data_IF_799614557951
#
_entry.id   IF_799614557951
#
_cell.length_a   1.000
_cell.length_b   1.000
_cell.length_c   1.000
_cell.angle_alpha   90.00
_cell.angle_beta   90.00
_cell.angle_gamma   90.00
#
_symmetry.space_group_name_H-M   'P 1'
#
loop_
_entity.id
_entity.type
_entity.pdbx_description
1 polymer ?
#
# COMPACT_ATOMS: atom_id res chain seq x y z
N UNK A 1 1.32 51.03 40.50
CA UNK A 1 -0.05 51.69 39.83
C UNK A 1 -1.29 50.87 39.60
N UNK A 2 -0.91 49.48 39.91
CA UNK A 2 -2.46 48.67 40.17
C UNK A 2 -3.19 48.60 40.88
N UNK A 3 -4.28 49.66 40.35
CA UNK A 3 -5.29 50.29 41.67
C UNK A 3 -6.70 49.61 41.08
N UNK A 4 -7.52 48.46 41.45
CA UNK A 4 -8.85 48.11 41.50
C UNK A 4 -9.21 48.09 39.74
N UNK A 5 -8.42 46.83 39.05
CA UNK A 5 -9.00 46.04 38.23
C UNK A 5 -10.55 45.60 38.90
N UNK A 6 -11.88 46.05 38.48
CA UNK A 6 -13.33 44.78 38.83
C UNK A 6 -12.32 42.89 38.95
N UNK A 7 -12.94 41.94 39.64
CA UNK A 7 -12.61 40.87 40.17
C UNK A 7 -12.73 40.30 38.49
N UNK A 8 -14.07 40.73 38.04
CA UNK A 8 -13.72 40.06 36.23
C UNK A 8 -13.26 40.42 35.54
N UNK A 9 -12.53 41.74 35.86
CA UNK A 9 -12.02 42.46 34.76
C UNK A 9 -10.38 41.87 34.47
N UNK A 10 -9.96 41.61 36.01
CA UNK A 10 -8.79 40.50 36.50
C UNK A 10 -8.47 39.32 35.65
N UNK A 11 -9.73 38.40 36.06
CA UNK A 11 -10.20 37.07 35.25
C UNK A 11 -9.97 37.33 33.99
N UNK A 12 -10.27 38.10 33.26
CA UNK A 12 -10.14 38.47 31.99
C UNK A 12 -9.26 38.97 31.35
N UNK A 13 -7.98 39.41 31.87
CA UNK A 13 -7.22 39.72 31.58
C UNK A 13 -5.97 38.74 32.09
N UNK A 14 -6.29 37.73 32.77
CA UNK A 14 -4.96 36.75 33.15
C UNK A 14 -5.54 35.45 32.09
N UNK A 15 -7.21 35.53 31.69
CA UNK A 15 -7.27 34.21 30.47
C UNK A 15 -6.79 34.77 29.16
N UNK A 16 -6.87 36.32 28.92
CA UNK A 16 -6.26 36.56 27.69
C UNK A 16 -5.15 35.97 27.11
N UNK A 17 -3.91 35.82 27.98
CA UNK A 17 -2.75 34.83 26.98
C UNK A 17 -3.12 33.52 27.20
N UNK A 18 -4.03 32.81 27.64
CA UNK A 18 -4.29 31.30 27.74
C UNK A 18 -5.05 31.06 26.66
N UNK A 19 -6.52 31.78 26.26
CA UNK A 19 -6.97 32.15 25.16
C UNK A 19 -5.82 32.54 24.03
N UNK A 20 -4.91 33.14 24.19
CA UNK A 20 -4.44 33.64 22.77
C UNK A 20 -3.84 32.68 22.49
N UNK A 21 -2.85 31.51 23.39
CA UNK A 21 -1.99 30.58 23.40
C UNK A 21 -2.84 29.48 22.77
N UNK A 22 -4.13 29.17 23.43
CA UNK A 22 -4.86 28.01 22.60
C UNK A 22 -5.27 28.13 21.09
N UNK A 23 -5.57 29.63 21.23
CA UNK A 23 -6.40 29.70 19.42
C UNK A 23 -4.62 29.85 18.24
N UNK A 24 -3.45 30.20 19.24
CA UNK A 24 -2.40 30.08 18.40
C UNK A 24 -2.28 28.59 17.88
N UNK A 25 -2.42 27.55 19.14
CA UNK A 25 -2.06 25.98 18.96
C UNK A 25 -3.18 25.36 18.36
N UNK A 26 -4.60 26.08 18.00
CA UNK A 26 -5.46 25.80 17.33
C UNK A 26 -5.13 25.88 15.55
N UNK A 27 -4.56 27.07 15.75
CA UNK A 27 -4.67 27.52 14.30
C UNK A 27 -3.11 27.14 13.44
N UNK A 28 -2.09 27.12 13.93
CA UNK A 28 -0.68 26.77 13.84
C UNK A 28 -0.43 25.52 12.86
N UNK A 29 -0.19 25.46 11.62
CA UNK A 29 0.23 24.24 11.47
C UNK A 29 1.05 23.33 11.71
N UNK A 30 0.77 22.02 12.12
CA UNK A 30 1.42 21.01 12.92
C UNK A 30 2.37 20.56 11.60
N UNK A 31 3.64 20.02 11.98
CA UNK A 31 4.26 18.43 10.99
C UNK A 31 3.53 17.19 10.46
N UNK A 32 2.45 17.43 10.35
CA UNK A 32 1.63 15.86 10.43
C UNK A 32 1.18 15.88 8.92
N UNK A 33 1.11 14.69 8.43
CA UNK A 33 0.25 14.32 7.48
C UNK A 33 -1.13 13.32 7.61
N UNK A 34 -2.19 13.77 7.57
CA UNK A 34 -3.24 12.59 7.35
C UNK A 34 -3.20 11.73 6.36
N UNK A 35 -3.18 10.38 6.41
CA UNK A 35 -3.54 9.00 5.31
C UNK A 35 -4.70 8.53 5.54
N UNK A 36 -4.97 8.15 4.33
CA UNK A 36 -6.34 7.14 4.35
C UNK A 36 -6.49 6.44 3.39
N UNK A 37 -7.47 5.45 3.41
CA UNK A 37 -7.12 4.04 2.32
C UNK A 37 -7.24 4.85 1.05
N UNK A 38 -6.23 4.33 0.46
CA UNK A 38 -6.56 5.17 -1.04
C UNK A 38 -6.99 3.71 -2.58
N UNK A 39 -7.01 3.81 -3.63
CA UNK A 39 -7.48 3.33 -4.64
C UNK A 39 -6.97 2.06 -4.44
N UNK A 40 -7.62 1.02 -4.81
CA UNK A 40 -7.01 -0.31 -5.45
C UNK A 40 -6.92 -0.65 -7.00
N UNK A 41 -6.08 -1.01 -7.16
CA UNK A 41 -5.87 -1.29 -8.88
C UNK A 41 -5.75 -3.18 -9.29
N UNK A 42 -6.29 -3.72 -9.69
CA UNK A 42 -6.35 -5.09 -10.64
C UNK A 42 -4.99 -5.00 -11.42
N UNK A 43 -3.86 -5.52 -11.12
CA UNK A 43 -2.79 -5.56 -11.86
C UNK A 43 -3.26 -6.63 -13.40
N UNK A 44 -3.92 -7.57 -12.67
CA UNK A 44 -4.32 -8.45 -13.85
C UNK A 44 -5.06 -7.65 -14.82
N UNK A 45 -5.79 -6.90 -15.04
CA UNK A 45 -7.09 -5.83 -15.68
C UNK A 45 -5.89 -5.01 -16.46
N UNK A 46 -7.04 -3.71 -16.29
CA UNK A 46 -6.44 -2.39 -17.02
C UNK A 46 -6.62 -1.17 -15.93
N UNK A 47 -5.87 -0.25 -16.35
CA UNK A 47 -6.32 1.09 -15.57
C UNK A 47 -6.21 2.37 -16.77
N UNK A 48 -7.21 2.89 -16.65
CA UNK A 48 -7.35 4.20 -17.84
C UNK A 48 -7.39 3.31 -19.40
N UNK A 49 -7.85 2.07 -19.67
CA UNK A 49 -8.33 1.51 -20.52
C UNK A 49 -6.55 0.85 -20.93
N UNK A 50 -5.87 0.67 -20.54
CA UNK A 50 -4.54 0.68 -20.78
C UNK A 50 -4.32 -1.13 -19.95
N UNK A 51 -3.83 -2.02 -20.33
CA UNK A 51 -3.27 -3.17 -19.57
C UNK A 51 -2.19 -2.68 -18.32
N UNK A 52 -2.01 -3.42 -17.41
CA UNK A 52 -1.40 -3.05 -16.10
C UNK A 52 -0.05 -3.84 -16.31
N UNK A 53 -0.17 -4.97 -16.57
CA UNK A 53 0.78 -5.65 -17.49
C UNK A 53 0.55 -5.99 -18.38
N UNK A 54 1.40 -5.82 -19.53
CA UNK A 54 1.72 -6.51 -20.95
C UNK A 54 3.38 -7.20 -20.74
N UNK A 55 2.55 -8.59 -21.80
CA UNK A 55 3.82 -9.67 -21.90
C UNK A 55 3.64 -9.24 -23.51
N UNK A 56 5.03 -10.00 -23.91
CA UNK A 56 5.64 -9.72 -25.42
C UNK A 56 6.47 -11.08 -25.41
N UNK A 57 6.76 -11.80 -26.29
CA UNK A 57 7.48 -12.87 -26.43
C UNK A 57 7.33 -14.37 -25.91
N UNK A 58 5.70 -14.19 -25.30
CA UNK A 58 5.30 -15.35 -24.87
C UNK A 58 3.99 -15.32 -24.94
N UNK A 59 3.18 -16.39 -24.83
CA UNK A 59 1.61 -16.62 -24.37
C UNK A 59 1.13 -16.25 -22.96
N UNK A 60 0.32 -15.61 -23.34
CA UNK A 60 -0.49 -15.23 -21.83
C UNK A 60 -1.82 -15.97 -21.83
N UNK A 61 -2.05 -15.97 -20.45
CA UNK A 61 -3.28 -16.70 -20.09
C UNK A 61 -4.53 -15.53 -19.58
N UNK A 62 -5.65 -16.06 -20.11
CA UNK A 62 -6.82 -15.31 -19.47
C UNK A 62 -6.71 -15.57 -17.98
N UNK A 63 -7.13 -14.53 -16.96
CA UNK A 63 -7.06 -14.87 -16.12
C UNK A 63 -8.42 -14.50 -15.38
N UNK A 64 -9.33 -15.11 -14.30
CA UNK A 64 -10.69 -14.20 -14.28
C UNK A 64 -10.85 -13.94 -12.23
N UNK A 65 -9.61 -14.10 -11.76
CA UNK A 65 -9.51 -13.01 -10.55
C UNK A 65 -9.13 -11.90 -10.67
N UNK A 66 -8.91 -11.70 -9.45
CA UNK A 66 -8.37 -9.77 -9.29
C UNK A 66 -7.04 -10.26 -8.22
N UNK A 67 -5.90 -9.49 -9.17
CA UNK A 67 -4.60 -9.56 -8.26
C UNK A 67 -4.69 -7.53 -7.53
N UNK A 68 -5.10 -7.41 -6.45
CA UNK A 68 -5.38 -5.93 -6.20
C UNK A 68 -4.41 -5.18 -5.49
N UNK A 69 -3.52 -4.69 -6.24
CA UNK A 69 -2.59 -3.11 -5.63
C UNK A 69 -3.17 -2.27 -4.79
N UNK A 70 -2.66 -2.36 -2.80
CA UNK A 70 -3.52 -1.35 -2.55
C UNK A 70 -2.85 0.04 -2.52
N UNK A 71 -3.41 0.81 -2.43
CA UNK A 71 -2.31 2.32 -2.14
C UNK A 71 -2.92 2.89 -0.44
N UNK A 72 -2.33 4.05 -0.23
CA UNK A 72 -2.93 5.15 0.58
C UNK A 72 -2.52 6.55 0.03
N UNK A 73 -3.39 7.02 0.42
CA UNK A 73 -2.99 8.60 0.15
C UNK A 73 -3.00 8.99 1.53
N UNK A 74 -2.34 10.42 1.45
CA UNK A 74 -1.54 11.46 2.32
C UNK A 74 -2.48 12.56 1.80
N UNK A 75 -2.17 13.92 2.73
CA UNK A 75 -2.30 14.89 2.34
C UNK A 75 -1.12 15.42 1.78
N UNK A 76 -0.85 16.62 0.94
CA UNK A 76 0.37 16.28 0.32
C UNK A 76 1.30 17.38 1.24
N UNK A 77 2.28 17.45 0.20
CA UNK A 77 3.62 18.25 1.13
C UNK A 77 3.53 19.39 1.60
N UNK A 78 2.45 19.95 0.68
CA UNK A 78 2.74 21.57 1.11
C UNK A 78 0.84 21.75 2.30
N UNK A 79 0.20 21.17 2.09
CA UNK A 79 -0.73 21.14 2.92
C UNK A 79 -0.76 21.14 4.55
N UNK A 80 -1.51 22.71 4.38
CA UNK A 80 -1.54 22.71 6.22
C UNK A 80 -2.62 22.34 7.70
N UNK A 81 -1.72 21.00 7.81
CA UNK A 81 -2.62 20.15 9.23
C UNK A 81 -2.88 21.12 10.57
N UNK A 82 -3.82 21.16 11.13
CA UNK A 82 -3.91 22.07 12.21
C UNK A 82 -4.56 20.90 13.02
N UNK A 83 -4.41 21.11 14.39
CA UNK A 83 -5.14 20.76 15.42
C UNK A 83 -6.34 19.55 15.26
N UNK A 84 -7.21 20.10 14.36
CA UNK A 84 -8.65 19.78 14.27
C UNK A 84 -8.30 19.11 13.45
N UNK A 85 -7.52 18.56 12.40
CA UNK A 85 -7.00 17.61 11.63
C UNK A 85 -6.66 16.41 12.29
N UNK A 86 -6.08 16.79 13.04
CA UNK A 86 -5.30 15.24 13.92
C UNK A 86 -6.11 14.91 14.74
N UNK A 87 -6.86 15.64 15.69
CA UNK A 87 -7.88 15.29 16.35
C UNK A 87 -8.85 14.27 15.44
N UNK A 88 -9.26 14.83 14.70
CA UNK A 88 -10.46 14.50 13.37
C UNK A 88 -9.79 13.09 12.70
N UNK A 89 -8.46 12.86 13.08
CA UNK A 89 -8.08 11.83 12.11
C UNK A 89 -7.18 10.62 13.13
N UNK A 90 -6.85 11.27 14.42
CA UNK A 90 -7.00 10.24 15.62
C UNK A 90 -7.98 9.50 15.95
N UNK A 91 -9.28 10.01 15.92
CA UNK A 91 -10.14 9.57 16.48
C UNK A 91 -10.92 8.47 15.55
N UNK A 92 -10.73 9.01 13.99
CA UNK A 92 -11.65 8.42 12.79
C UNK A 92 -10.92 6.53 12.86
N UNK A 93 -11.55 5.56 12.07
CA UNK A 93 -11.40 3.93 12.28
C UNK A 93 -10.56 4.07 10.61
N UNK A 94 -10.55 5.46 10.46
CA UNK A 94 -10.49 5.17 8.32
C UNK A 94 -8.91 6.29 8.23
N UNK A 95 -8.21 6.76 9.08
CA UNK A 95 -7.02 7.60 9.26
C UNK A 95 -6.23 7.36 9.82
N UNK A 96 -4.89 7.86 9.90
CA UNK A 96 -3.84 7.85 10.47
C UNK A 96 -2.73 9.03 10.36
N UNK A 97 -2.78 9.34 11.81
CA UNK A 97 -2.09 10.62 11.76
C UNK A 97 -0.62 10.39 11.49
N UNK A 98 0.10 11.04 10.50
CA UNK A 98 1.66 10.46 11.03
C UNK A 98 2.65 11.59 10.74
N UNK A 99 3.62 11.95 11.26
CA UNK A 99 4.93 12.84 11.43
C UNK A 99 4.93 13.02 9.72
N UNK A 100 4.73 14.49 9.13
CA UNK A 100 5.21 14.13 7.75
C UNK A 100 6.36 13.87 7.16
N UNK A 101 7.46 14.09 7.48
CA UNK A 101 8.65 13.02 7.54
C UNK A 101 9.13 11.72 6.86
N UNK A 102 7.93 10.87 8.13
CA UNK A 102 7.69 9.55 8.07
C UNK A 102 7.33 9.40 6.45
N UNK A 103 5.64 10.13 5.66
CA UNK A 103 5.73 10.15 4.80
C UNK A 103 6.31 10.81 3.30
N UNK A 104 7.09 12.10 3.60
CA UNK A 104 7.60 12.30 2.96
C UNK A 104 9.01 12.47 3.23
N UNK A 105 9.95 11.15 3.40
CA UNK A 105 11.28 11.00 3.78
C UNK A 105 12.30 11.95 2.97
N UNK A 106 12.36 12.01 1.63
CA UNK A 106 13.10 13.09 1.02
C UNK A 106 12.99 14.64 1.15
N UNK A 107 12.24 15.14 1.74
CA UNK A 107 11.29 16.17 2.25
C UNK A 107 11.70 17.39 0.52
N UNK A 108 11.48 17.81 0.47
CA UNK A 108 11.63 19.31 -0.46
C UNK A 108 10.33 19.74 -1.08
N UNK A 109 10.25 19.75 -2.43
CA UNK A 109 9.11 20.65 -3.15
C UNK A 109 8.12 19.15 -3.61
N UNK A 110 6.96 19.25 -4.53
CA UNK A 110 6.17 18.34 -4.51
C UNK A 110 6.94 17.42 -5.71
N UNK A 111 7.87 18.65 -6.80
CA UNK A 111 8.73 18.11 -8.28
C UNK A 111 9.46 16.64 -7.21
N UNK A 112 10.02 17.63 -6.27
CA UNK A 112 11.14 16.23 -5.93
C UNK A 112 10.88 14.82 -5.47
N UNK A 113 9.96 15.29 -4.71
CA UNK A 113 8.45 14.30 -4.06
C UNK A 113 7.93 13.09 -5.07
N UNK A 114 7.14 13.88 -6.13
CA UNK A 114 7.09 13.55 -7.27
C UNK A 114 8.22 12.58 -8.23
N UNK A 115 9.06 13.26 -8.35
CA UNK A 115 10.33 12.38 -9.28
C UNK A 115 10.59 10.98 -8.32
N UNK A 116 11.04 11.06 -7.10
CA UNK A 116 11.75 10.09 -6.12
C UNK A 116 10.65 9.20 -6.15
N UNK A 117 9.04 9.04 -6.13
CA UNK A 117 7.94 8.52 -6.06
C UNK A 117 8.16 7.63 -7.65
N UNK A 118 8.67 8.23 -8.69
CA UNK A 118 8.40 7.73 -9.79
C UNK A 118 9.78 6.79 -9.70
N UNK A 119 10.76 7.43 -9.54
CA UNK A 119 11.87 6.12 -9.30
C UNK A 119 11.91 5.09 -8.46
N UNK A 120 11.37 5.21 -7.00
CA UNK A 120 10.47 4.34 -6.50
C UNK A 120 9.59 3.32 -7.13
N UNK A 121 9.00 3.51 -7.87
CA UNK A 121 8.24 2.69 -8.37
C UNK A 121 8.72 1.85 -9.99
N UNK A 122 9.47 2.52 -10.51
CA UNK A 122 10.43 1.98 -11.80
C UNK A 122 11.21 0.92 -11.15
N UNK A 123 11.95 1.46 -9.95
CA UNK A 123 12.86 0.53 -9.82
C UNK A 123 11.86 -0.54 -8.94
N UNK A 124 10.89 -0.50 -8.35
CA UNK A 124 9.47 -1.75 -8.11
C UNK A 124 9.26 -2.32 -8.95
N UNK A 125 9.06 -1.83 -10.53
CA UNK A 125 8.66 -2.68 -11.19
C UNK A 125 9.35 -3.55 -12.14
N UNK A 126 10.86 -2.89 -12.07
CA UNK A 126 12.00 -3.43 -12.85
C UNK A 126 12.69 -5.06 -11.58
N UNK A 127 12.57 -4.88 -10.67
CA UNK A 127 12.76 -5.61 -9.74
C UNK A 127 11.37 -6.75 -9.39
N UNK A 128 10.57 -6.53 -9.86
CA UNK A 128 8.92 -7.35 -9.81
C UNK A 128 9.57 -8.06 -11.09
N UNK A 129 9.59 -7.99 -12.21
CA UNK A 129 10.32 -8.37 -13.47
C UNK A 129 11.09 -9.65 -13.41
N UNK A 130 12.54 -8.92 -12.94
CA UNK A 130 13.63 -10.08 -12.51
C UNK A 130 13.25 -10.86 -11.58
N UNK A 131 12.32 -10.50 -10.46
CA UNK A 131 12.16 -11.96 -9.74
C UNK A 131 11.14 -12.44 -9.59
N UNK A 132 9.71 -12.20 -10.92
CA UNK A 132 9.06 -12.63 -12.16
C UNK A 132 9.61 -14.23 -12.82
N UNK A 133 10.99 -13.18 -13.41
CA UNK A 133 11.15 -14.09 -14.63
C UNK A 133 12.13 -15.17 -14.34
N UNK A 134 12.58 -15.06 -12.78
CA UNK A 134 13.61 -15.93 -12.22
C UNK A 134 13.07 -16.62 -11.42
N UNK A 135 11.87 -16.64 -10.81
CA UNK A 135 11.15 -17.50 -10.34
C UNK A 135 10.45 -18.69 -11.42
N UNK A 136 10.49 -18.19 -12.90
CA UNK A 136 9.71 -19.13 -13.52
C UNK A 136 10.69 -20.23 -14.37
N UNK A 137 11.93 -19.07 -14.45
CA UNK A 137 13.31 -19.68 -15.19
C UNK A 137 13.58 -21.30 -13.74
N UNK A 138 13.41 -21.40 -12.55
CA UNK A 138 13.71 -21.45 -11.44
C UNK A 138 12.52 -23.15 -11.41
N UNK A 139 11.29 -22.90 -12.06
CA UNK A 139 10.54 -23.86 -12.14
C UNK A 139 10.38 -24.24 -13.70
N UNK A 140 11.46 -23.93 -14.78
CA UNK A 140 11.60 -24.83 -15.51
C UNK A 140 11.05 -24.31 -16.65
N UNK A 141 10.30 -23.18 -16.76
CA UNK A 141 9.74 -22.37 -18.05
C UNK A 141 10.80 -21.53 -18.30
N UNK A 142 10.60 -21.15 -19.97
CA UNK A 142 11.22 -20.70 -20.79
C UNK A 142 11.06 -19.00 -20.98
N UNK A 143 11.56 -18.47 -20.27
CA UNK A 143 11.92 -16.83 -20.21
C UNK A 143 12.45 -16.02 -21.57
N UNK A 144 13.29 -16.58 -22.18
CA UNK A 144 14.08 -16.23 -23.01
C UNK A 144 12.99 -15.66 -24.10
N UNK A 145 13.44 -14.27 -24.44
CA UNK A 145 12.95 -13.16 -25.22
C UNK A 145 11.18 -12.52 -24.48
N UNK A 146 11.05 -12.83 -23.09
CA UNK A 146 10.04 -12.22 -22.88
C UNK A 146 10.53 -10.85 -22.40
N UNK A 147 9.28 -9.44 -22.53
CA UNK A 147 9.41 -8.77 -22.37
C UNK A 147 8.28 -8.31 -21.76
N UNK A 148 8.39 -7.80 -20.11
CA UNK A 148 7.29 -6.95 -19.59
C UNK A 148 7.17 -5.78 -19.45
N UNK A 149 6.54 -4.90 -19.77
CA UNK A 149 5.42 -3.91 -19.70
C UNK A 149 5.02 -3.41 -18.64
N UNK A 150 5.47 -2.90 -17.70
CA UNK A 150 4.14 -2.40 -16.21
C UNK A 150 3.94 -0.82 -16.10
N UNK A 151 2.78 -0.82 -16.34
CA UNK A 151 1.88 0.42 -16.02
C UNK A 151 0.98 0.63 -14.88
N UNK A 152 1.05 1.34 -14.05
CA UNK A 152 0.21 1.63 -12.93
C UNK A 152 0.30 3.37 -12.62
N UNK A 153 -0.92 4.10 -13.04
CA UNK A 153 -1.20 5.41 -13.37
C UNK A 153 -0.91 6.55 -12.13
N UNK A 154 -0.85 7.25 -11.49
CA UNK A 154 -0.24 7.84 -10.90
C UNK A 154 0.00 7.56 -9.34
N UNK A 155 0.13 6.41 -9.59
CA UNK A 155 0.85 5.20 -8.12
C UNK A 155 2.25 5.59 -7.81
N UNK A 156 2.66 6.24 -6.84
CA UNK A 156 3.96 6.57 -6.64
C UNK A 156 4.34 5.23 -5.30
N UNK A 157 5.80 4.88 -5.52
CA UNK A 157 6.04 3.97 -3.93
C UNK A 157 6.37 2.88 -4.34
N UNK A 158 7.40 1.98 -3.94
CA UNK A 158 7.48 0.40 -4.65
C UNK A 158 7.16 -0.80 -3.61
N UNK A 159 5.54 -0.33 -3.13
CA UNK A 159 4.50 -1.50 -2.25
C UNK A 159 3.71 -2.18 -3.28
N UNK A 160 4.08 -1.90 -4.66
CA UNK A 160 2.84 -2.70 -5.51
C UNK A 160 3.99 -4.21 -6.03
N UNK A 161 5.11 -3.91 -5.64
CA UNK A 161 6.03 -4.98 -6.28
C UNK A 161 6.27 -6.27 -6.67
N UNK A 162 5.39 -6.81 -5.41
CA UNK A 162 4.88 -8.26 -5.05
C UNK A 162 4.33 -8.30 -5.70
N UNK A 163 2.78 -7.95 -6.01
CA UNK A 163 1.60 -7.95 -6.25
C UNK A 163 1.60 -7.79 -8.45
N UNK A 164 2.78 -6.47 -9.04
CA UNK A 164 3.15 -7.22 -10.19
C UNK A 164 4.11 -8.38 -10.41
N UNK A 165 5.12 -8.98 -9.43
CA UNK A 165 5.25 -10.23 -10.01
C UNK A 165 4.34 -11.68 -9.80
N UNK A 166 3.03 -11.50 -9.23
CA UNK A 166 2.67 -12.36 -9.07
C UNK A 166 1.80 -12.30 -10.31
N UNK A 167 1.32 -11.24 -10.81
CA UNK A 167 0.29 -10.92 -11.85
C UNK A 167 1.43 -11.55 -13.13
N UNK A 168 2.63 -11.18 -13.40
CA UNK A 168 3.49 -11.46 -14.48
C UNK A 168 3.07 -12.98 -14.33
N UNK A 169 3.80 -13.66 -13.12
CA UNK A 169 3.94 -15.52 -12.66
C UNK A 169 2.09 -15.88 -12.77
N UNK A 170 1.23 -15.06 -12.97
CA UNK A 170 0.21 -15.51 -13.09
C UNK A 170 -0.39 -15.87 -14.49
N UNK A 171 0.00 -14.76 -15.44
CA UNK A 171 -0.25 -14.70 -16.72
C UNK A 171 0.65 -15.24 -17.67
N UNK A 172 1.45 -15.89 -16.88
CA UNK A 172 2.65 -16.83 -17.89
C UNK A 172 2.30 -18.18 -17.46
N UNK A 173 2.45 -18.57 -16.30
CA UNK A 173 2.17 -20.21 -15.72
C UNK A 173 0.93 -20.03 -15.26
N UNK A 174 0.85 -19.24 -14.14
CA UNK A 174 -0.37 -19.66 -13.10
C UNK A 174 0.07 -20.18 -11.92
N UNK A 175 -0.63 -21.52 -11.68
CA UNK A 175 -0.11 -22.51 -10.82
C UNK A 175 0.61 -23.75 -11.21
N UNK A 176 1.59 -23.28 -12.32
CA UNK A 176 2.16 -24.30 -12.40
C UNK A 176 1.10 -25.85 -13.05
N UNK A 177 0.18 -25.83 -12.86
CA UNK A 177 -0.50 -26.89 -13.47
C UNK A 177 -2.61 -26.96 -14.23
N UNK A 178 -2.06 -25.07 -14.73
CA UNK A 178 -2.61 -24.29 -15.75
C UNK A 178 -4.01 -24.03 -15.21
N UNK A 179 -4.21 -23.45 -13.80
CA UNK A 179 -5.19 -22.67 -12.88
C UNK A 179 -4.64 -21.69 -12.78
N UNK A 180 -4.84 -20.63 -12.34
CA UNK A 180 -4.70 -19.18 -11.88
C UNK A 180 -4.39 -19.65 -10.31
N UNK A 181 -3.37 -18.39 -10.24
CA UNK A 181 -2.96 -18.29 -8.56
C UNK A 181 -4.47 -17.79 -7.75
N UNK A 182 -4.98 -16.92 -8.25
CA UNK A 182 -6.58 -16.12 -7.49
C UNK A 182 -7.47 -17.21 -7.14
N UNK A 183 -7.20 -18.00 -8.07
CA UNK A 183 -8.38 -19.32 -7.82
C UNK A 183 -9.83 -18.32 -8.18
N UNK A 184 -9.67 -17.91 -8.93
CA UNK A 184 -10.85 -17.04 -9.08
C UNK A 184 -11.43 -15.75 -8.39
N UNK A 185 -10.88 -15.78 -7.30
CA UNK A 185 -10.76 -14.74 -5.84
C UNK A 185 -10.23 -13.49 -6.04
N UNK A 186 -11.06 -12.63 -5.29
CA UNK A 186 -10.50 -11.41 -5.16
C UNK A 186 -9.46 -11.08 -4.16
N UNK A 187 -7.97 -11.19 -4.36
CA UNK A 187 -6.68 -11.21 -3.75
C UNK A 187 -6.27 -9.81 -3.64
N UNK A 188 -6.38 -9.24 -2.68
CA UNK A 188 -5.15 -7.53 -2.54
C UNK A 188 -4.31 -8.00 -1.73
N UNK A 189 -3.39 -7.34 -2.04
CA UNK A 189 -2.04 -7.58 -1.16
C UNK A 189 -1.30 -6.35 -1.03
N UNK A 190 0.23 -6.40 -0.42
CA UNK A 190 1.36 -5.45 -0.41
C UNK A 190 2.51 -5.92 -0.27
N UNK A 191 3.63 -5.50 -0.61
CA UNK A 191 4.83 -5.56 -0.18
C UNK A 191 5.87 -4.86 -1.65
N UNK A 192 7.25 -4.65 -1.22
CA UNK A 192 8.00 -4.67 -1.82
C UNK A 192 8.61 -5.50 -2.46
N UNK A 193 9.58 -5.69 -3.41
CA UNK A 193 10.19 -6.93 -4.09
C UNK A 193 11.52 -6.44 -3.93
N UNK A 194 12.57 -7.46 -3.99
CA UNK A 194 13.98 -7.42 -4.68
C UNK A 194 14.24 -8.05 -5.77
N UNK A 195 14.86 -8.14 -6.74
CA UNK A 195 15.43 -8.85 -7.94
C UNK A 195 15.41 -10.50 -7.51
N UNK A 196 15.65 -10.98 -5.98
CA UNK A 196 16.19 -12.67 -5.85
C UNK A 196 14.44 -12.94 -5.23
N UNK A 197 13.32 -12.31 -5.45
CA UNK A 197 11.90 -12.14 -4.75
C UNK A 197 11.73 -12.37 -3.20
N UNK A 198 12.63 -11.36 -2.40
CA UNK A 198 12.48 -11.24 -0.91
C UNK A 198 11.25 -10.76 -1.04
N UNK A 199 10.10 -10.79 -0.01
CA UNK A 199 9.46 -9.27 0.15
C UNK A 199 9.95 -8.56 1.24
N UNK A 200 9.65 -7.59 1.19
CA UNK A 200 10.19 -6.40 2.10
C UNK A 200 9.07 -5.83 2.59
N UNK A 201 9.46 -4.98 3.84
CA UNK A 201 8.24 -4.57 4.45
C UNK A 201 7.85 -2.98 3.66
N UNK A 202 6.36 -2.48 3.95
CA UNK A 202 5.93 -1.41 3.67
C UNK A 202 4.95 -0.31 4.77
N UNK A 203 4.49 0.67 4.52
CA UNK A 203 4.03 1.37 5.63
C UNK A 203 2.52 1.57 5.14
N UNK A 204 1.23 2.21 6.14
CA UNK A 204 0.14 1.98 6.75
C UNK A 204 -0.85 0.49 6.17
N UNK A 205 0.20 -0.45 6.52
CA UNK A 205 -0.94 -1.67 5.91
C UNK A 205 -2.38 -1.59 6.74
N UNK A 206 -2.46 -0.87 7.83
CA UNK A 206 -3.64 -1.07 8.40
C UNK A 206 -5.07 -0.22 7.56
N UNK A 207 -4.54 0.66 6.44
CA UNK A 207 -5.29 1.80 5.49
C UNK A 207 -5.47 0.89 4.25
N UNK A 208 -4.16 0.12 4.38
CA UNK A 208 -4.33 -1.01 2.83
C UNK A 208 -4.93 -1.78 2.85
N UNK A 209 -5.68 -2.72 4.32
CA UNK A 209 -6.44 -3.67 4.38
C UNK A 209 -7.55 -3.03 4.52
N UNK A 210 -8.04 -2.10 4.98
CA UNK A 210 -9.15 -1.13 4.91
C UNK A 210 -9.40 -1.18 3.60
N UNK A 211 -8.79 -0.40 2.43
CA UNK A 211 -8.96 -0.63 1.22
C UNK A 211 -9.35 -1.67 0.63
N UNK A 212 -8.46 -2.85 0.93
CA UNK A 212 -8.88 -4.30 0.05
C UNK A 212 -10.37 -4.75 0.31
N UNK A 213 -10.74 -4.31 1.69
CA UNK A 213 -11.80 -5.03 2.11
C UNK A 213 -13.12 -3.81 1.46
N UNK A 214 -12.88 -2.52 1.44
CA UNK A 214 -13.80 -1.89 0.88
C UNK A 214 -13.96 -2.30 -0.54
N UNK A 215 -13.32 -2.83 -1.37
CA UNK A 215 -12.86 -3.15 -2.71
C UNK A 215 -12.96 -4.72 -2.81
N UNK A 216 -13.67 -5.29 -2.23
CA UNK A 216 -14.55 -6.40 -2.06
C UNK A 216 -13.17 -8.08 -1.86
N UNK A 217 -11.84 -7.63 -1.57
CA UNK A 217 -10.84 -8.16 -1.44
C UNK A 217 -11.33 -9.67 -0.40
N UNK A 218 -10.91 -10.74 -0.27
CA UNK A 218 -11.17 -12.09 0.55
C UNK A 218 -10.03 -12.55 1.25
N UNK A 219 -9.03 -11.54 0.58
CA UNK A 219 -7.43 -12.46 0.73
C UNK A 219 -6.61 -11.67 0.64
N UNK A 220 -5.63 -10.95 1.53
CA UNK A 220 -5.17 -10.06 1.56
C UNK A 220 -3.21 -10.60 1.87
N UNK A 221 -2.60 -10.62 0.77
CA UNK A 221 -1.38 -10.83 1.08
C UNK A 221 -0.29 -9.74 1.93
N UNK A 222 0.51 -10.26 3.13
CA UNK A 222 0.96 -8.98 3.81
C UNK A 222 2.38 -9.55 4.09
N UNK A 223 3.35 -8.26 3.76
CA UNK A 223 4.71 -9.14 4.49
C UNK A 223 4.67 -9.54 6.16
N UNK A 224 5.59 -10.68 6.42
CA UNK A 224 5.33 -11.18 7.52
C UNK A 224 5.85 -10.19 8.73
N UNK A 225 6.30 -9.46 8.39
CA UNK A 225 6.72 -8.33 9.54
C UNK A 225 5.21 -7.29 10.22
N UNK A 226 4.30 -6.80 8.81
CA UNK A 226 3.35 -6.42 9.17
C UNK A 226 2.17 -7.37 9.50
N UNK A 227 1.96 -8.52 9.94
CA UNK A 227 0.98 -9.21 10.26
C UNK A 227 0.83 -8.40 11.24
N UNK A 228 0.93 -8.26 12.54
CA UNK A 228 0.03 -7.48 13.50
C UNK A 228 -0.90 -6.21 13.60
N UNK A 229 -0.05 -5.57 12.34
CA UNK A 229 -1.01 -4.32 11.96
C UNK A 229 -1.53 -4.54 10.93
N UNK A 230 -1.92 -5.34 9.81
CA UNK A 230 -2.89 -6.40 9.05
C UNK A 230 -4.17 -6.50 10.23
N UNK A 231 -3.85 -7.29 10.98
CA UNK A 231 -4.54 -7.70 12.21
C UNK A 231 -5.51 -6.96 12.67
N UNK A 232 -4.96 -5.74 13.08
CA UNK A 232 -5.48 -4.50 13.73
C UNK A 232 -6.95 -3.87 13.10
N UNK A 233 -6.89 -4.48 11.74
CA UNK A 233 -7.73 -3.81 10.63
C UNK A 233 -8.59 -4.58 9.74
N UNK A 234 -7.81 -5.73 10.07
CA UNK A 234 -8.41 -6.86 8.78
C UNK A 234 -9.86 -7.27 9.13
N UNK A 235 -11.39 -7.37 8.53
CA UNK A 235 -12.92 -7.72 8.98
C UNK A 235 -12.57 -9.42 9.35
N UNK A 236 -12.79 -10.11 10.23
CA UNK A 236 -13.12 -11.58 10.32
C UNK A 236 -12.93 -12.19 8.94
N UNK A 237 -13.50 -12.08 8.13
CA UNK A 237 -13.88 -12.26 6.72
C UNK A 237 -12.90 -12.47 5.86
N UNK A 238 -11.63 -11.62 6.01
CA UNK A 238 -10.28 -11.48 5.13
C UNK A 238 -9.46 -12.05 5.96
N UNK A 239 -8.95 -13.59 5.04
CA UNK A 239 -7.83 -14.29 5.16
C UNK A 239 -6.87 -13.26 4.94
N UNK A 240 -5.78 -13.71 6.33
CA UNK A 240 -4.62 -12.52 6.44
C UNK A 240 -3.64 -13.87 5.89
N UNK A 241 -2.81 -13.45 4.67
CA UNK A 241 -1.45 -14.49 4.55
C UNK A 241 -0.24 -13.45 4.49
N UNK A 242 0.98 -14.08 5.83
CA UNK A 242 1.99 -13.79 5.59
C UNK A 242 2.46 -14.21 4.16
N UNK A 243 3.44 -13.28 3.90
CA UNK A 243 5.09 -13.30 2.87
C UNK A 243 5.85 -12.83 2.90
N UNK A 244 7.15 -13.92 2.62
CA UNK A 244 8.64 -13.33 3.04
C UNK A 244 9.21 -13.36 1.71
N UNK A 245 8.87 -14.41 0.56
CA UNK A 245 9.32 -14.44 -0.80
C UNK A 245 7.93 -14.78 -1.79
N UNK A 246 8.76 -14.26 -2.94
CA UNK A 246 7.57 -14.42 -3.94
C UNK A 246 6.88 -16.15 -4.31
N UNK A 247 7.93 -16.96 -4.26
CA UNK A 247 7.67 -18.65 -4.06
C UNK A 247 7.05 -18.65 -2.89
N UNK A 248 7.24 -18.29 -2.02
CA UNK A 248 6.04 -18.63 -0.59
C UNK A 248 4.34 -17.83 -0.97
N UNK A 249 4.59 -16.84 -1.70
CA UNK A 249 3.01 -16.08 -2.02
C UNK A 249 2.36 -17.19 -2.84
N UNK A 250 3.28 -17.69 -4.28
CA UNK A 250 2.83 -18.13 -5.65
C UNK A 250 2.32 -19.87 -4.21
N UNK A 251 2.76 -20.29 -3.90
CA UNK A 251 2.66 -21.52 -3.25
C UNK A 251 1.35 -21.10 -2.42
N UNK A 252 1.27 -20.27 -1.19
CA UNK A 252 0.33 -20.16 -0.45
C UNK A 252 -1.02 -19.86 -1.39
N UNK A 253 -0.72 -19.12 -2.54
CA UNK A 253 -2.07 -19.12 -3.19
C UNK A 253 -2.39 -20.22 -3.84
N UNK A 254 -1.56 -20.95 -4.52
CA UNK A 254 -1.71 -22.45 -4.99
C UNK A 254 -2.28 -23.17 -4.51
N UNK A 255 -2.13 -22.97 -3.28
CA UNK A 255 -2.75 -24.08 -1.84
C UNK A 255 -4.21 -23.50 -1.30
N UNK A 256 -4.39 -22.25 -1.62
CA UNK A 256 -5.32 -21.81 -1.06
C UNK A 256 -6.49 -21.42 -2.16
N UNK A 257 -6.19 -21.84 -3.94
CA UNK A 257 -6.69 -22.11 -4.95
C UNK A 257 -7.61 -23.41 -5.01
N UNK A 258 -6.04 -24.38 -4.86
CA UNK A 258 -6.85 -25.83 -4.77
C UNK A 258 -7.33 -26.27 -3.42
N UNK A 259 -7.31 -25.70 -2.65
CA UNK A 259 -7.80 -26.24 -0.77
C UNK A 259 -7.19 -27.26 -0.29
N UNK A 260 -5.44 -27.32 -1.34
CA UNK A 260 -4.24 -28.24 -0.64
C UNK A 260 -3.84 -27.57 0.45
N UNK A 261 -3.17 -28.24 1.03
CA UNK A 261 -1.77 -27.81 1.81
C UNK A 261 -2.15 -27.37 2.71
N UNK A 262 -1.05 -26.32 3.85
CA UNK A 262 -1.41 -25.83 4.63
C UNK A 262 -1.13 -24.24 4.45
N UNK A 263 -2.01 -23.14 3.88
CA UNK A 263 -1.99 -21.92 3.81
C UNK A 263 -1.92 -21.09 4.95
N UNK A 264 -0.23 -20.88 5.21
CA UNK A 264 0.05 -19.49 6.48
C UNK A 264 -0.96 -18.44 6.69
N UNK A 265 -1.27 -18.52 8.05
CA UNK A 265 -2.03 -16.92 8.41
C UNK A 265 -1.40 -16.52 9.36
N UNK A 266 -1.65 -15.13 9.35
CA UNK A 266 -1.07 -14.00 10.45
C UNK A 266 -1.39 -14.60 12.27
#
# INVERSE_FOLDING_TARGET
>A
MFNRLSRPAALTLCALPTVALLAVAALAPLPFSVAQPGPTTNVLGKDDGKPVIAITGAPTRDTRGALRAVTIVATGPDASVHLGDVLDGWFAEDRAVMPRDSVYPSGGSTKEIEAHNKKEMKGSQDAATEAALGYLNDEGATTDGVEVALQLGDVGGPSAGLLFSLGIVDMLDGDGSGGELTGGKSVAGTGTIDDTGRVGAVGGVSLKVQAADRDGATVFLVPKAECSDAKASAPKSMRLIPVSTLRGAVTALTDLAKNTGSVPAC
#
